data_IF_547087412552
#
_entry.id   IF_547087412552
#
_cell.length_a   1.000
_cell.length_b   1.000
_cell.length_c   1.000
_cell.angle_alpha   90.00
_cell.angle_beta   90.00
_cell.angle_gamma   90.00
#
_symmetry.space_group_name_H-M   'P 1'
#
loop_
_entity.id
_entity.type
_entity.pdbx_description
1 polymer ?
#
# COMPACT_ATOMS: atom_id res chain seq x y z
N UNK A 1 2.40 3.57 -12.45
CA UNK A 1 0.73 2.37 -13.26
C UNK A 1 1.30 1.23 -13.88
N UNK A 2 1.22 0.26 -13.59
CA UNK A 2 1.00 -0.85 -14.03
C UNK A 2 -0.76 -1.83 -14.29
N UNK A 3 -1.00 -2.01 -15.14
CA UNK A 3 -2.24 -2.44 -15.63
C UNK A 3 -2.47 -4.07 -16.26
N UNK A 4 -2.56 -4.81 -14.94
CA UNK A 4 -2.85 -6.09 -15.94
C UNK A 4 -4.01 -6.62 -16.17
N UNK A 5 -4.73 -6.57 -17.57
CA UNK A 5 -6.19 -6.92 -17.95
C UNK A 5 -6.11 -8.63 -18.10
N UNK A 6 -7.16 -8.82 -17.41
CA UNK A 6 -7.07 -10.52 -18.06
C UNK A 6 -8.35 -10.63 -18.27
N UNK A 7 -8.57 -11.15 -20.05
CA UNK A 7 -9.45 -11.19 -20.87
C UNK A 7 -9.80 -12.53 -21.08
N UNK A 8 -11.05 -13.26 -21.91
CA UNK A 8 -10.91 -13.97 -22.92
C UNK A 8 -9.98 -13.13 -24.04
N UNK A 9 -9.89 -14.14 -25.43
CA UNK A 9 -9.24 -14.11 -26.02
C UNK A 9 -10.09 -13.21 -27.21
N UNK A 10 -11.77 -13.81 -27.32
CA UNK A 10 -12.52 -13.06 -28.28
C UNK A 10 -12.46 -12.06 -27.66
N UNK A 11 -12.32 -11.02 -26.21
CA UNK A 11 -12.66 -9.52 -25.95
C UNK A 11 -11.37 -9.05 -26.10
N UNK A 12 -9.76 -9.64 -26.52
CA UNK A 12 -8.96 -9.21 -26.18
C UNK A 12 -8.82 -7.39 -26.91
N UNK A 13 -9.28 -6.77 -28.18
CA UNK A 13 -9.62 -5.97 -28.29
C UNK A 13 -10.34 -4.86 -27.86
N UNK A 14 -10.54 -5.06 -26.51
CA UNK A 14 -11.07 -4.34 -25.07
C UNK A 14 -10.15 -3.66 -24.26
N UNK A 15 -8.88 -4.59 -23.82
CA UNK A 15 -7.83 -4.35 -22.84
C UNK A 15 -7.46 -2.45 -23.38
N UNK A 16 -7.02 -2.15 -24.36
CA UNK A 16 -6.72 -0.92 -25.16
C UNK A 16 -7.47 -0.14 -23.77
N UNK A 17 -8.92 0.34 -24.13
CA UNK A 17 -9.97 0.79 -22.89
C UNK A 17 -10.28 0.40 -21.85
N UNK A 18 -9.88 -0.65 -21.53
CA UNK A 18 -10.02 -1.11 -20.38
C UNK A 18 -8.76 -0.35 -19.59
N UNK A 19 -7.19 -0.27 -20.25
CA UNK A 19 -6.48 0.30 -19.59
C UNK A 19 -6.54 2.07 -19.49
N UNK A 20 -7.14 2.47 -20.62
CA UNK A 20 -7.47 3.43 -20.24
C UNK A 20 -8.50 4.20 -19.63
N UNK A 21 -9.22 3.66 -19.25
CA UNK A 21 -9.84 3.59 -18.02
C UNK A 21 -9.30 4.14 -16.64
N UNK A 22 -8.66 2.81 -16.53
CA UNK A 22 -8.10 2.74 -15.42
C UNK A 22 -6.83 3.87 -15.17
N UNK A 23 -6.59 4.32 -16.44
CA UNK A 23 -5.74 5.48 -16.03
C UNK A 23 -5.94 6.86 -15.88
N UNK A 24 -7.65 6.47 -15.89
CA UNK A 24 -8.38 7.82 -15.48
C UNK A 24 -8.55 8.28 -13.91
N UNK A 25 -8.49 6.99 -13.24
CA UNK A 25 -8.35 6.81 -12.00
C UNK A 25 -7.67 6.15 -11.10
N UNK A 26 -6.54 6.18 -11.57
CA UNK A 26 -5.10 5.69 -10.91
C UNK A 26 -4.01 5.78 -11.42
N UNK A 27 -2.90 7.06 -11.16
CA UNK A 27 -2.00 7.28 -11.65
C UNK A 27 -0.81 6.88 -11.24
N UNK A 28 -0.49 5.55 -10.36
CA UNK A 28 0.16 4.61 -9.89
C UNK A 28 -0.03 3.83 -9.37
N UNK A 29 1.01 2.64 -8.92
CA UNK A 29 0.24 1.41 -8.52
C UNK A 29 0.28 0.15 -9.41
N UNK A 30 -0.21 -1.35 -9.14
CA UNK A 30 -0.86 -2.33 -9.63
C UNK A 30 -1.51 -2.65 -9.63
N UNK A 31 -3.00 -2.40 -10.67
CA UNK A 31 -4.12 -2.90 -10.78
C UNK A 31 -3.91 -3.74 -11.92
N UNK A 32 -4.98 -5.14 -11.75
CA UNK A 32 -5.27 -5.99 -11.64
C UNK A 32 -6.72 -6.27 -12.18
N UNK A 33 -6.89 -6.28 -13.58
CA UNK A 33 -8.42 -6.31 -14.02
C UNK A 33 -8.95 -7.62 -14.35
N UNK A 34 -9.85 -8.53 -13.98
CA UNK A 34 -10.09 -9.53 -14.32
C UNK A 34 -11.65 -9.64 -14.61
N UNK A 35 -11.50 -9.90 -15.81
CA UNK A 35 -13.09 -10.03 -16.06
C UNK A 35 -13.69 -11.69 -16.62
N UNK A 36 -14.35 -11.91 -15.47
CA UNK A 36 -15.20 -13.45 -15.68
C UNK A 36 -16.66 -13.62 -16.51
N UNK A 37 -16.71 -14.16 -17.64
CA UNK A 37 -18.00 -14.32 -18.38
C UNK A 37 -18.18 -15.61 -17.63
N UNK A 38 -19.73 -15.87 -17.55
CA UNK A 38 -20.32 -16.97 -16.78
C UNK A 38 -21.15 -17.10 -18.05
N UNK A 39 -21.74 -18.26 -19.03
CA UNK A 39 -22.39 -18.50 -19.94
C UNK A 39 -23.38 -18.59 -19.24
N UNK A 40 -25.14 -18.64 -19.04
CA UNK A 40 -26.16 -18.83 -18.55
C UNK A 40 -26.02 -20.40 -18.83
N UNK A 41 -26.51 -21.03 -18.27
CA UNK A 41 -26.60 -22.65 -18.07
C UNK A 41 -27.90 -22.70 -19.18
N UNK A 42 -27.82 -23.25 -20.22
CA UNK A 42 -28.49 -23.07 -21.36
C UNK A 42 -28.37 -22.25 -22.47
N UNK A 43 -27.40 -21.87 -22.75
CA UNK A 43 -26.40 -21.33 -23.85
C UNK A 43 -26.86 -22.41 -25.06
N UNK A 44 -27.77 -22.29 -26.36
CA UNK A 44 -28.23 -22.63 -27.07
C UNK A 44 -26.82 -23.58 -27.72
N UNK A 45 -26.94 -25.36 -27.79
CA UNK A 45 -25.91 -25.96 -28.88
C UNK A 45 -27.13 -25.99 -30.31
N UNK A 46 -26.58 -25.49 -31.32
CA UNK A 46 -26.99 -25.37 -32.31
C UNK A 46 -26.41 -26.61 -33.01
N UNK A 47 -27.14 -27.64 -33.42
CA UNK A 47 -26.68 -29.04 -34.39
C UNK A 47 -26.32 -28.25 -35.78
N UNK A 48 -24.85 -28.50 -36.51
CA UNK A 48 -24.69 -28.09 -37.66
C UNK A 48 -24.81 -29.28 -38.93
N UNK A 49 -26.23 -29.04 -39.21
CA UNK A 49 -26.66 -30.46 -40.28
C UNK A 49 -25.76 -30.52 -41.27
N UNK A 50 -25.69 -29.46 -42.24
CA UNK A 50 -24.54 -30.15 -43.33
C UNK A 50 -23.23 -30.44 -42.94
N UNK A 51 -22.29 -30.20 -41.48
CA UNK A 51 -21.31 -30.63 -40.80
C UNK A 51 -21.85 -32.87 -40.96
N UNK A 52 -23.33 -33.01 -40.37
CA UNK A 52 -23.76 -33.90 -40.16
C UNK A 52 -24.02 -34.86 -41.44
N UNK A 53 -24.18 -34.00 -42.47
CA UNK A 53 -24.79 -34.92 -43.79
C UNK A 53 -23.34 -35.22 -44.86
N UNK A 54 -22.34 -34.03 -43.95
CA UNK A 54 -21.20 -34.51 -44.96
C UNK A 54 -20.71 -35.85 -43.88
N UNK A 55 -20.58 -35.81 -43.01
CA UNK A 55 -20.14 -37.16 -42.08
C UNK A 55 -20.77 -38.57 -42.44
N UNK A 56 -21.95 -38.03 -42.69
CA UNK A 56 -23.02 -39.36 -43.23
C UNK A 56 -22.81 -40.10 -44.52
N UNK A 57 -22.61 -38.87 -45.30
CA UNK A 57 -22.10 -39.35 -46.76
C UNK A 57 -20.96 -40.12 -46.87
N UNK A 58 -19.86 -39.23 -46.51
CA UNK A 58 -18.54 -40.28 -46.16
C UNK A 58 -18.80 -41.37 -45.64
N UNK A 59 -18.99 -41.54 -44.90
CA UNK A 59 -19.24 -42.50 -44.32
C UNK A 59 -19.97 -43.93 -44.54
N UNK A 60 -21.15 -43.66 -45.36
CA UNK A 60 -21.75 -44.17 -46.43
C UNK A 60 -20.99 -44.89 -47.56
N UNK A 61 -20.44 -43.60 -47.95
CA UNK A 61 -19.44 -44.47 -49.41
C UNK A 61 -18.50 -45.16 -48.43
N UNK A 62 -17.74 -44.78 -47.79
CA UNK A 62 -16.26 -45.71 -47.25
C UNK A 62 -16.87 -46.70 -46.65
N UNK A 63 -17.75 -46.97 -45.80
CA UNK A 63 -17.86 -48.58 -45.32
C UNK A 63 -18.39 -49.11 -46.28
N UNK A 64 -19.19 -48.99 -47.25
CA UNK A 64 -19.70 -49.56 -48.31
C UNK A 64 -18.36 -50.35 -49.32
N UNK A 65 -17.22 -49.62 -49.46
CA UNK A 65 -15.88 -49.84 -49.54
C UNK A 65 -14.99 -50.82 -48.83
N UNK A 66 -15.67 -50.87 -47.64
CA UNK A 66 -14.49 -51.56 -46.74
C UNK A 66 -15.24 -52.80 -46.16
N UNK A 67 -16.92 -52.87 -46.25
CA UNK A 67 -17.33 -54.14 -46.37
C UNK A 67 -17.53 -53.39 -43.95
N UNK A 68 -17.70 -52.74 -43.95
CA UNK A 68 -17.93 -52.44 -42.41
C UNK A 68 -19.52 -52.01 -42.29
N UNK A 69 -20.47 -52.41 -41.21
CA UNK A 69 -21.20 -52.01 -40.79
C UNK A 69 -22.06 -50.37 -41.62
N UNK A 70 -23.24 -50.29 -41.71
CA UNK A 70 -23.46 -49.11 -43.00
C UNK A 70 -23.99 -47.97 -42.49
N UNK A 71 -24.64 -47.69 -41.01
CA UNK A 71 -25.58 -46.71 -40.63
C UNK A 71 -25.13 -46.19 -39.52
N UNK A 72 -24.52 -44.82 -39.20
CA UNK A 72 -24.20 -43.90 -37.80
C UNK A 72 -25.80 -43.63 -37.41
N UNK A 73 -25.57 -44.15 -36.13
CA UNK A 73 -26.78 -43.40 -35.73
C UNK A 73 -26.47 -42.14 -35.30
N UNK A 74 -27.63 -41.21 -34.91
CA UNK A 74 -28.05 -39.94 -34.66
C UNK A 74 -27.20 -39.34 -33.22
N UNK A 75 -26.90 -40.46 -32.58
CA UNK A 75 -26.15 -39.85 -31.67
C UNK A 75 -24.71 -39.82 -31.77
N UNK A 76 -24.15 -40.80 -32.86
CA UNK A 76 -22.82 -41.09 -32.82
C UNK A 76 -22.28 -39.67 -34.34
N UNK A 77 -23.33 -39.04 -34.88
CA UNK A 77 -23.52 -38.00 -35.70
C UNK A 77 -22.98 -36.97 -34.96
N UNK A 78 -23.87 -36.77 -33.63
CA UNK A 78 -23.69 -35.58 -33.02
C UNK A 78 -22.38 -36.10 -32.05
N UNK A 79 -21.87 -36.90 -31.77
CA UNK A 79 -20.18 -37.06 -31.10
C UNK A 79 -19.38 -36.68 -32.10
N UNK A 80 -19.56 -36.58 -33.68
CA UNK A 80 -18.34 -36.17 -34.06
C UNK A 80 -18.28 -33.94 -34.26
N UNK A 81 -17.02 -33.96 -33.99
CA UNK A 81 -16.12 -32.43 -34.04
C UNK A 81 -17.29 -31.57 -34.97
N UNK A 82 -17.59 -30.54 -34.43
CA UNK A 82 -18.33 -29.60 -35.55
C UNK A 82 -19.73 -29.76 -35.55
N UNK A 83 -20.03 -31.10 -35.45
CA UNK A 83 -21.92 -31.45 -35.54
C UNK A 83 -22.46 -30.62 -34.60
N UNK A 84 -21.75 -30.49 -33.23
CA UNK A 84 -22.35 -29.58 -32.22
C UNK A 84 -21.33 -28.20 -32.41
N UNK A 85 -21.94 -27.21 -32.44
CA UNK A 85 -21.65 -25.78 -32.00
C UNK A 85 -22.44 -25.04 -31.14
N UNK A 86 -21.22 -24.94 -30.14
CA UNK A 86 -22.49 -23.38 -29.59
C UNK A 86 -22.98 -22.08 -30.07
N UNK A 87 -24.13 -21.85 -29.92
CA UNK A 87 -24.57 -21.02 -30.68
C UNK A 87 -24.21 -19.66 -30.86
N UNK A 88 -23.07 -19.06 -31.64
CA UNK A 88 -22.52 -17.97 -31.55
C UNK A 88 -23.69 -16.70 -31.90
N UNK A 89 -24.27 -15.95 -30.60
CA UNK A 89 -24.52 -14.57 -30.66
C UNK A 89 -24.15 -14.14 -31.70
N UNK A 90 -24.90 -13.84 -33.07
CA UNK A 90 -24.44 -12.43 -33.78
C UNK A 90 -24.92 -11.62 -33.37
N UNK A 91 -25.67 -11.27 -32.74
CA UNK A 91 -25.54 -9.96 -32.05
C UNK A 91 -25.51 -9.63 -31.35
N UNK A 92 -24.35 -9.89 -30.40
CA UNK A 92 -23.66 -9.98 -29.21
C UNK A 92 -22.72 -8.66 -28.81
N UNK A 93 -21.85 -8.72 -29.92
CA UNK A 93 -20.45 -7.85 -29.66
C UNK A 93 -20.49 -6.75 -29.43
N UNK A 94 -21.13 -5.73 -30.15
CA UNK A 94 -21.81 -4.25 -29.86
C UNK A 94 -21.98 -3.41 -28.30
N UNK A 95 -23.24 -5.20 -27.98
CA UNK A 95 -24.39 -4.71 -26.90
C UNK A 95 -23.38 -5.27 -25.76
N UNK A 96 -22.56 -6.78 -25.95
CA UNK A 96 -21.78 -7.03 -24.88
C UNK A 96 -20.37 -5.97 -24.48
N UNK A 97 -20.24 -5.60 -25.38
CA UNK A 97 -18.62 -4.82 -25.55
C UNK A 97 -18.93 -3.27 -24.79
N UNK A 98 -20.32 -2.78 -25.04
CA UNK A 98 -20.73 -1.46 -24.32
C UNK A 98 -21.25 -1.89 -22.91
N UNK A 99 -21.79 -2.76 -22.47
CA UNK A 99 -22.05 -3.42 -21.35
C UNK A 99 -20.72 -3.90 -20.65
N UNK A 100 -20.00 -4.22 -21.07
CA UNK A 100 -18.65 -4.56 -19.96
C UNK A 100 -18.12 -3.24 -19.74
N UNK A 101 -18.07 -2.51 -20.80
CA UNK A 101 -17.22 -1.24 -20.37
C UNK A 101 -17.90 -0.22 -19.38
N UNK A 102 -19.19 -0.39 -19.72
CA UNK A 102 -20.02 -0.13 -18.35
C UNK A 102 -19.70 -0.50 -16.83
N UNK A 103 -19.84 -1.82 -16.71
CA UNK A 103 -19.22 -2.35 -15.81
C UNK A 103 -17.78 -1.96 -15.19
N UNK A 104 -17.43 -1.86 -15.84
CA UNK A 104 -15.84 -2.03 -15.73
C UNK A 104 -15.71 -0.07 -14.96
N UNK A 105 -16.74 0.80 -15.71
CA UNK A 105 -16.48 1.65 -15.14
C UNK A 105 -17.13 2.47 -13.61
N UNK A 106 -18.22 1.02 -13.43
CA UNK A 106 -19.00 1.07 -12.35
C UNK A 106 -17.83 0.59 -10.95
N UNK A 107 -17.12 -0.48 -11.62
CA UNK A 107 -16.07 -1.13 -10.79
C UNK A 107 -15.23 -0.13 -10.41
N UNK A 108 -14.77 0.58 -11.39
CA UNK A 108 -13.56 1.41 -11.10
C UNK A 108 -14.81 3.00 -9.84
N UNK A 109 -15.73 3.11 -10.31
CA UNK A 109 -16.51 4.32 -9.50
C UNK A 109 -16.13 3.63 -7.56
N UNK A 110 -16.70 2.43 -7.64
CA UNK A 110 -16.60 1.82 -6.80
C UNK A 110 -14.97 1.51 -6.10
N UNK A 111 -14.17 1.77 -6.72
CA UNK A 111 -12.60 1.68 -6.74
C UNK A 111 -12.32 2.83 -5.57
N UNK A 112 -12.33 4.11 -6.97
CA UNK A 112 -12.23 5.24 -5.97
C UNK A 112 -13.33 5.62 -4.89
N UNK A 113 -14.84 5.16 -4.60
CA UNK A 113 -15.25 5.67 -3.44
C UNK A 113 -14.66 4.75 -2.26
N UNK A 114 -14.31 3.83 -2.27
CA UNK A 114 -13.07 2.84 -1.49
C UNK A 114 -12.12 3.46 -0.59
N UNK A 115 -11.22 4.11 -1.84
CA UNK A 115 -9.76 4.68 -1.57
C UNK A 115 -10.16 6.26 -1.27
N UNK A 116 -11.54 6.65 -1.37
CA UNK A 116 -11.50 8.25 -0.90
C UNK A 116 -12.35 7.76 1.12
N UNK A 117 -12.84 6.51 0.97
CA UNK A 117 -13.15 6.38 2.32
C UNK A 117 -11.66 5.73 3.21
N UNK A 118 -10.94 4.86 2.44
CA UNK A 118 -9.77 4.77 3.13
C UNK A 118 -8.54 5.93 3.39
N UNK A 119 -8.68 6.98 2.67
CA UNK A 119 -7.79 7.96 2.79
C UNK A 119 -8.51 8.71 3.79
N UNK A 120 -9.87 9.12 3.95
CA UNK A 120 -10.36 9.64 5.34
C UNK A 120 -10.24 9.24 6.48
N UNK A 121 -9.95 7.93 6.54
CA UNK A 121 -9.74 6.72 7.61
C UNK A 121 -8.48 7.25 8.19
N UNK A 122 -7.01 6.95 6.90
CA UNK A 122 -5.42 7.22 7.26
C UNK A 122 -5.20 9.15 7.39
N UNK A 123 -6.30 9.34 7.26
CA UNK A 123 -5.96 11.20 7.73
C UNK A 123 -6.07 11.59 9.12
N UNK A 124 -7.37 10.62 9.85
CA UNK A 124 -7.63 10.86 10.81
C UNK A 124 -6.51 9.90 11.26
N UNK A 125 -6.23 9.12 11.24
CA UNK A 125 -4.84 7.98 11.93
C UNK A 125 -3.68 9.18 11.61
N UNK A 126 -3.13 9.50 10.73
CA UNK A 126 -1.83 10.46 10.56
C UNK A 126 -2.44 11.47 11.68
N UNK A 127 -3.53 12.13 12.20
CA UNK A 127 -3.32 13.39 12.74
C UNK A 127 -3.35 12.94 14.46
N UNK A 128 -3.70 11.55 14.24
CA UNK A 128 -3.73 11.07 15.91
C UNK A 128 -2.39 10.75 16.26
N UNK A 129 -1.43 10.42 15.40
CA UNK A 129 -0.35 9.67 15.54
C UNK A 129 0.70 11.37 15.53
N UNK A 130 0.52 12.11 14.62
CA UNK A 130 1.19 13.61 14.59
C UNK A 130 1.14 14.33 16.00
N UNK A 131 -0.54 14.10 16.68
CA UNK A 131 -0.71 14.86 17.72
C UNK A 131 0.43 14.60 18.97
N UNK A 132 0.45 12.41 18.91
CA UNK A 132 1.27 12.02 20.41
C UNK A 132 2.33 12.39 19.89
N UNK A 133 3.60 12.57 18.74
CA UNK A 133 4.71 12.85 18.04
C UNK A 133 4.95 13.98 18.75
N UNK A 134 4.01 15.28 18.65
CA UNK A 134 4.55 16.56 18.69
C UNK A 134 4.22 16.89 20.18
N UNK A 135 3.18 15.99 20.99
CA UNK A 135 3.32 15.87 22.38
C UNK A 135 4.75 15.29 22.99
N UNK A 136 5.19 14.20 22.69
CA UNK A 136 6.16 13.68 22.95
C UNK A 136 7.61 15.02 22.41
N UNK A 137 7.40 15.27 21.65
CA UNK A 137 8.41 16.51 21.69
C UNK A 137 8.83 17.47 22.65
N UNK A 138 7.29 17.77 22.68
CA UNK A 138 6.64 18.98 23.81
C UNK A 138 7.49 18.71 24.97
N UNK A 139 7.26 17.49 25.32
CA UNK A 139 8.18 16.85 26.77
C UNK A 139 9.08 16.70 26.48
N UNK A 140 9.97 16.52 25.32
CA UNK A 140 11.40 15.96 25.47
C UNK A 140 12.16 17.64 25.16
N UNK A 141 11.32 18.88 24.73
CA UNK A 141 12.01 19.81 24.99
C UNK A 141 12.36 20.94 26.49
N UNK A 142 10.98 19.92 27.54
CA UNK A 142 10.74 20.41 28.89
C UNK A 142 11.69 19.54 29.71
N UNK A 143 12.69 18.18 29.41
CA UNK A 143 13.05 17.27 29.71
C UNK A 143 14.85 18.08 29.95
N UNK A 144 15.33 18.66 28.57
CA UNK A 144 16.41 20.04 28.63
C UNK A 144 16.41 20.89 29.34
N UNK A 145 15.40 21.35 29.89
CA UNK A 145 15.54 22.44 31.39
C UNK A 145 16.09 22.12 32.70
N UNK A 146 17.17 22.84 33.23
CA UNK A 146 18.07 22.21 34.02
C UNK A 146 18.61 20.95 34.32
N UNK A 147 19.10 20.77 32.74
CA UNK A 147 20.15 19.56 32.74
C UNK A 147 21.40 19.77 33.40
N UNK A 148 21.69 20.91 33.45
CA UNK A 148 23.10 21.12 33.75
C UNK A 148 23.52 20.93 35.50
N UNK A 149 21.79 21.42 36.20
CA UNK A 149 21.83 21.98 37.45
C UNK A 149 21.59 20.31 37.79
N UNK A 150 20.90 19.42 37.41
CA UNK A 150 20.98 18.13 37.41
C UNK A 150 22.31 17.01 37.25
N UNK A 151 23.26 17.23 36.27
CA UNK A 151 24.25 16.87 36.26
C UNK A 151 25.33 17.48 37.36
N UNK A 152 25.14 18.67 38.05
CA UNK A 152 25.90 19.42 38.90
C UNK A 152 25.39 18.42 39.83
N UNK A 153 24.07 18.26 40.40
CA UNK A 153 23.65 17.54 41.98
C UNK A 153 24.23 16.54 41.66
N UNK A 154 23.92 15.46 40.25
CA UNK A 154 24.52 14.28 40.58
C UNK A 154 25.54 13.80 40.90
N UNK A 155 27.08 14.74 39.59
CA UNK A 155 28.05 14.58 39.87
C UNK A 155 28.78 14.88 41.58
N UNK A 156 28.05 15.90 42.46
CA UNK A 156 28.47 16.12 43.58
C UNK A 156 28.04 15.08 44.15
N UNK A 157 27.09 14.58 44.34
CA UNK A 157 26.31 13.17 44.98
C UNK A 157 27.21 11.99 44.98
N UNK A 158 27.85 11.46 43.98
CA UNK A 158 28.82 10.46 43.38
C UNK A 158 30.02 10.96 43.84
N UNK A 159 30.94 11.86 43.77
CA UNK A 159 31.40 12.08 44.81
C UNK A 159 32.19 12.30 46.24
N UNK A 160 30.87 12.67 46.09
CA UNK A 160 30.66 12.33 47.88
C UNK A 160 30.61 10.70 48.45
N UNK A 161 29.93 10.22 47.80
CA UNK A 161 30.05 8.68 47.89
C UNK A 161 31.58 8.05 47.85
N UNK A 162 31.87 8.55 46.65
CA UNK A 162 33.33 7.69 45.92
C UNK A 162 34.27 8.50 47.19
N UNK A 163 34.61 9.98 47.35
CA UNK A 163 35.81 10.77 47.80
C UNK A 163 35.50 11.08 49.22
N UNK A 164 34.81 10.36 50.03
CA UNK A 164 34.36 10.91 51.26
C UNK A 164 35.72 11.65 52.21
N UNK A 165 35.98 12.89 52.54
CA UNK A 165 36.68 13.66 53.44
C UNK A 165 37.79 14.26 51.98
N UNK A 166 37.49 14.33 50.74
CA UNK A 166 38.18 14.67 50.09
C UNK A 166 37.44 16.51 49.60
N UNK A 167 37.84 17.38 49.87
CA UNK A 167 37.94 18.32 49.35
C UNK A 167 37.65 18.42 47.95
N UNK A 168 36.40 18.87 47.68
CA UNK A 168 35.57 19.35 46.13
C UNK A 168 36.72 20.36 45.24
N UNK A 169 37.43 20.26 44.57
CA UNK A 169 37.54 21.57 43.41
C UNK A 169 36.64 22.04 42.33
N UNK A 170 35.88 22.85 42.97
CA UNK A 170 34.90 23.75 42.56
C UNK A 170 34.80 24.18 40.97
N UNK A 171 35.88 24.79 40.34
CA UNK A 171 36.34 25.15 39.49
C UNK A 171 36.60 23.83 38.46
N UNK A 172 37.19 22.66 38.70
CA UNK A 172 37.13 21.62 38.07
C UNK A 172 35.86 20.75 37.97
N UNK A 173 35.07 20.58 39.27
CA UNK A 173 33.18 20.44 39.17
C UNK A 173 32.84 21.34 38.18
N UNK A 174 33.10 22.27 37.81
CA UNK A 174 32.33 23.24 37.02
C UNK A 174 32.72 23.42 35.74
N UNK A 175 33.84 22.63 35.18
CA UNK A 175 34.16 22.40 33.73
C UNK A 175 33.74 21.18 33.13
N UNK A 176 33.72 20.16 34.46
CA UNK A 176 33.38 18.28 34.03
C UNK A 176 31.36 19.24 33.47
N UNK A 177 30.72 19.82 34.83
CA UNK A 177 29.60 19.93 34.79
C UNK A 177 29.14 20.10 33.08
N UNK A 178 30.14 21.64 32.41
CA UNK A 178 30.01 22.13 31.39
C UNK A 178 30.22 20.96 30.28
N UNK A 179 30.94 20.52 30.09
CA UNK A 179 31.53 19.59 28.90
C UNK A 179 30.34 19.10 29.31
N UNK A 180 29.88 18.26 30.05
CA UNK A 180 28.91 16.82 29.99
C UNK A 180 27.34 17.03 29.84
N UNK A 181 26.88 18.83 30.29
CA UNK A 181 26.12 19.49 29.86
C UNK A 181 25.85 19.92 27.99
N UNK A 182 27.21 20.13 27.85
CA UNK A 182 27.40 20.55 26.23
C UNK A 182 27.16 19.21 25.46
N UNK A 183 27.70 18.08 26.01
CA UNK A 183 27.47 16.69 25.52
C UNK A 183 26.06 16.50 25.36
N UNK A 184 25.06 16.51 26.56
CA UNK A 184 23.52 16.75 26.96
C UNK A 184 22.43 17.11 26.35
N UNK A 185 23.39 18.28 25.50
CA UNK A 185 22.59 19.34 24.62
C UNK A 185 21.88 18.61 23.25
N UNK A 186 20.23 18.67 23.23
CA UNK A 186 19.32 18.64 22.17
C UNK A 186 18.59 19.77 21.46
N UNK A 187 19.39 20.65 21.90
CA UNK A 187 18.30 22.26 21.63
C UNK A 187 18.34 22.03 20.00
N UNK A 188 19.52 22.07 18.96
CA UNK A 188 19.33 21.53 17.81
C UNK A 188 18.65 20.94 17.19
N UNK A 189 18.73 19.22 18.08
CA UNK A 189 17.50 18.13 17.11
C UNK A 189 15.91 18.85 17.79
N UNK A 190 15.81 19.54 18.96
CA UNK A 190 14.37 19.75 19.16
C UNK A 190 13.92 20.72 18.22
N UNK A 191 14.70 21.69 17.64
CA UNK A 191 13.96 22.87 16.81
C UNK A 191 14.30 22.29 14.96
N UNK A 192 14.84 21.14 14.94
CA UNK A 192 14.69 20.39 14.03
C UNK A 192 13.59 19.61 13.62
N UNK A 193 13.41 18.92 14.96
CA UNK A 193 11.82 18.03 14.89
C UNK A 193 10.91 18.94 14.70
N UNK A 194 10.80 20.09 15.33
CA UNK A 194 9.83 21.15 15.79
C UNK A 194 9.99 21.48 13.93
N UNK A 195 11.04 21.41 13.37
CA UNK A 195 10.61 22.09 11.55
C UNK A 195 10.17 20.80 10.54
N UNK A 196 11.07 19.88 10.96
CA UNK A 196 10.09 18.77 10.29
C UNK A 196 8.80 18.50 10.46
N UNK A 197 8.29 18.10 11.66
CA UNK A 197 6.72 17.96 12.07
C UNK A 197 5.88 19.40 11.63
N UNK A 198 6.12 20.49 11.27
CA UNK A 198 5.61 21.52 10.72
C UNK A 198 5.49 21.81 8.87
N UNK A 199 6.69 21.12 8.52
CA UNK A 199 6.12 20.98 7.15
C UNK A 199 5.46 19.16 7.06
N UNK A 200 5.82 18.26 7.56
CA UNK A 200 5.06 17.26 7.80
C UNK A 200 3.30 17.51 7.74
N UNK A 201 2.90 18.17 9.20
CA UNK A 201 1.40 18.56 9.04
C UNK A 201 0.96 19.69 7.81
N UNK A 202 1.96 20.10 7.06
CA UNK A 202 1.85 21.17 6.33
C UNK A 202 1.44 19.73 4.86
N UNK A 203 2.25 18.90 4.59
CA UNK A 203 2.04 17.83 3.54
C UNK A 203 0.81 17.32 3.90
N UNK A 204 0.59 16.92 5.37
CA UNK A 204 -1.15 15.65 5.30
C UNK A 204 -2.11 16.79 4.74
N UNK A 205 -1.99 18.04 4.69
CA UNK A 205 -3.04 19.20 4.24
C UNK A 205 -3.08 19.82 2.68
N UNK A 206 -1.69 19.14 2.34
CA UNK A 206 -1.61 19.34 0.42
C UNK A 206 -2.40 18.30 -0.02
N UNK A 207 -2.74 18.74 -1.50
CA UNK A 207 -3.52 17.51 -2.59
C UNK A 207 -2.22 17.23 -3.17
N UNK A 208 -2.58 15.44 -3.97
CA UNK A 208 -1.31 15.24 -4.68
C UNK A 208 -0.54 14.40 -3.80
N UNK A 209 0.09 13.53 -4.36
CA UNK A 209 0.77 12.39 -4.30
C UNK A 209 2.07 12.56 -3.30
N UNK A 210 1.84 12.37 -1.77
CA UNK A 210 2.65 12.67 -0.96
C UNK A 210 3.09 11.79 -0.68
N UNK A 211 3.33 10.33 -0.43
CA UNK A 211 3.47 9.24 0.08
C UNK A 211 4.79 9.43 0.31
N UNK A 212 5.92 9.73 -0.64
CA UNK A 212 7.41 9.64 -0.69
C UNK A 212 8.24 10.99 0.14
N UNK A 213 7.06 12.18 0.13
CA UNK A 213 7.20 13.00 0.95
C UNK A 213 7.68 12.45 2.49
N UNK A 214 6.13 11.97 2.59
CA UNK A 214 5.99 11.72 3.89
C UNK A 214 7.02 10.64 4.95
N UNK A 215 7.29 9.66 3.90
CA UNK A 215 8.29 8.95 3.87
C UNK A 215 9.76 9.10 4.39
N UNK A 216 10.38 10.56 3.72
CA UNK A 216 11.43 10.71 3.42
C UNK A 216 11.09 11.66 4.87
N UNK A 217 9.87 12.34 5.37
CA UNK A 217 10.08 13.04 6.47
C UNK A 217 10.47 12.50 7.94
N UNK A 218 9.05 11.36 7.66
CA UNK A 218 9.50 10.38 9.00
C UNK A 218 11.30 9.73 9.29
N UNK A 219 11.41 9.74 8.22
CA UNK A 219 12.90 9.48 8.44
C UNK A 219 14.16 10.35 9.10
N UNK A 220 14.04 11.62 8.50
CA UNK A 220 14.77 12.51 8.75
C UNK A 220 13.75 12.95 10.69
N UNK A 221 13.06 12.35 10.93
CA UNK A 221 12.43 12.97 12.42
C UNK A 221 12.84 11.78 12.96
N UNK A 222 12.68 10.32 12.81
CA UNK A 222 13.38 9.11 13.01
C UNK A 222 14.64 9.58 13.97
N UNK A 223 16.13 10.04 12.26
CA UNK A 223 16.92 10.32 12.67
C UNK A 223 17.19 11.33 13.80
N UNK A 224 16.40 12.59 13.98
CA UNK A 224 16.55 13.55 15.12
C UNK A 224 15.93 12.84 16.18
N UNK A 225 15.25 12.07 16.75
CA UNK A 225 14.55 10.96 17.53
C UNK A 225 15.65 10.37 18.42
N UNK A 226 16.47 9.79 16.79
CA UNK A 226 18.14 8.70 17.48
C UNK A 226 18.87 9.43 18.18
N UNK A 227 19.32 10.76 17.19
CA UNK A 227 20.36 11.41 18.30
C UNK A 227 20.01 11.93 18.85
N UNK A 228 18.90 12.74 19.46
CA UNK A 228 18.32 12.80 20.98
C UNK A 228 18.41 11.87 22.14
N UNK A 229 18.06 10.95 21.29
CA UNK A 229 18.03 9.21 22.33
C UNK A 229 19.43 9.33 22.91
N UNK A 230 20.84 9.53 22.02
CA UNK A 230 22.12 9.34 22.10
C UNK A 230 22.54 10.40 23.25
N UNK A 231 22.27 11.69 23.30
CA UNK A 231 22.73 12.32 24.12
C UNK A 231 22.03 12.85 25.59
N UNK A 232 20.59 11.87 25.72
CA UNK A 232 19.85 12.33 26.30
C UNK A 232 20.23 10.80 27.74
N UNK A 233 20.73 10.92 29.12
CA UNK A 233 20.97 9.64 30.06
C UNK A 233 20.08 9.76 31.00
N UNK A 234 18.79 10.55 31.18
CA UNK A 234 17.46 10.55 32.17
C UNK A 234 16.92 9.64 31.69
N UNK A 235 16.70 9.17 32.39
CA UNK A 235 15.10 8.22 32.75
C UNK A 235 14.15 8.85 32.39
N UNK A 236 13.59 9.84 32.46
CA UNK A 236 12.41 10.50 32.16
C UNK A 236 12.41 10.61 30.64
N UNK A 237 13.70 11.47 30.20
CA UNK A 237 14.33 12.02 28.67
C UNK A 237 14.48 10.41 27.76
N UNK A 238 14.84 9.33 28.29
CA UNK A 238 15.16 8.28 27.17
C UNK A 238 13.56 6.96 27.52
N UNK A 239 12.75 7.44 28.33
CA UNK A 239 11.06 6.80 28.28
C UNK A 239 10.58 7.43 27.10
N UNK A 240 10.35 9.10 27.06
CA UNK A 240 10.26 9.65 26.09
C UNK A 240 10.79 9.66 24.33
N UNK A 241 11.83 9.25 24.66
CA UNK A 241 12.75 9.02 23.01
C UNK A 241 12.37 7.57 22.66
N UNK A 242 11.75 6.75 23.70
CA UNK A 242 11.34 5.30 23.37
C UNK A 242 9.85 5.58 22.99
N UNK A 243 8.56 6.35 23.57
CA UNK A 243 7.50 6.84 23.11
C UNK A 243 7.50 6.79 21.49
N UNK A 244 8.45 8.17 21.49
CA UNK A 244 8.60 8.61 20.09
C UNK A 244 8.59 7.53 19.14
N UNK A 245 9.70 6.86 19.26
CA UNK A 245 10.31 5.92 18.21
C UNK A 245 9.06 4.95 17.91
N UNK A 246 8.59 4.53 18.59
CA UNK A 246 7.04 3.27 18.84
C UNK A 246 6.11 4.26 17.86
N UNK A 247 5.66 5.68 17.87
CA UNK A 247 4.42 6.49 17.00
C UNK A 247 5.41 6.80 15.76
N UNK A 248 6.18 6.50 15.65
CA UNK A 248 7.44 7.13 14.44
C UNK A 248 7.09 5.71 13.66
N UNK A 249 7.16 4.34 14.36
CA UNK A 249 7.35 3.16 13.57
C UNK A 249 6.05 3.17 12.81
N UNK A 250 5.03 3.19 13.77
CA UNK A 250 3.51 3.29 13.66
C UNK A 250 3.15 4.46 12.19
N UNK A 251 3.71 5.66 12.24
CA UNK A 251 3.79 6.24 11.57
C UNK A 251 3.93 5.97 10.10
N UNK A 252 5.34 5.23 10.04
CA UNK A 252 6.12 4.88 9.08
C UNK A 252 5.41 3.59 8.35
N UNK A 253 4.86 2.73 8.95
CA UNK A 253 3.66 1.57 8.50
C UNK A 253 1.85 2.39 7.85
N UNK A 254 1.58 3.17 8.14
CA UNK A 254 0.87 4.13 7.71
C UNK A 254 1.10 4.52 6.44
N UNK A 255 2.47 5.23 6.09
CA UNK A 255 2.39 5.96 5.18
C UNK A 255 2.87 4.67 3.89
N UNK A 256 3.37 3.73 4.34
CA UNK A 256 3.38 2.93 3.08
C UNK A 256 1.85 2.49 2.20
N UNK A 257 0.36 2.46 2.74
CA UNK A 257 -0.69 3.09 2.93
C UNK A 257 -0.84 4.10 1.62
N UNK A 258 -0.02 5.28 1.74
CA UNK A 258 -0.41 6.61 1.07
C UNK A 258 -0.21 6.65 -0.12
N UNK A 259 -0.76 7.34 -1.40
CA UNK A 259 -0.62 7.67 -2.46
C UNK A 259 -0.07 8.51 -2.54
#
# INVERSE_FOLDING_TARGET
>A
LDVAVKLRDEYAALEPAIRKAVATVASRGHIDVLVRTTRPAGAGVKIDMDAAERYAKEWKEDSSKRGLPGELAARDLLSLPGVLRAEESADGDSSFEASLLDLVEKALRDFDQTRAREGAALSVAFEEILKRIETGVARLDAERVGVSERIQSSLRERIAKLAAGVAVDEARLAQEVALLADRADITEEIDRLKTHLAELRRLLAAAGPIGRRLDHLAQEIHREVNTSGSKVRETGATRVVLDLKADLETFKEQVQNVE
#
